data_IF_347201720463
#
_entry.id   IF_347201720463
#
_cell.length_a   1.000
_cell.length_b   1.000
_cell.length_c   1.000
_cell.angle_alpha   90.00
_cell.angle_beta   90.00
_cell.angle_gamma   90.00
#
_symmetry.space_group_name_H-M   'P 1'
#
loop_
_entity.id
_entity.type
_entity.pdbx_description
1 polymer ?
#
# COMPACT_ATOMS: atom_id res chain seq x y z
N UNK A 1 22.06 35.63 -16.19
CA UNK A 1 22.94 34.19 -16.53
C UNK A 1 22.18 33.59 -17.20
N UNK A 2 22.39 33.33 -18.21
CA UNK A 2 21.30 32.19 -19.59
C UNK A 2 21.80 31.15 -19.15
N UNK A 3 20.49 30.38 -19.23
CA UNK A 3 20.48 28.72 -18.91
C UNK A 3 19.46 28.42 -20.38
N UNK A 4 19.58 27.89 -21.08
CA UNK A 4 18.75 27.57 -22.10
C UNK A 4 18.14 26.45 -21.77
N UNK A 5 16.59 26.43 -21.91
CA UNK A 5 15.91 25.56 -21.34
C UNK A 5 16.42 24.14 -22.53
N UNK A 6 16.82 23.01 -22.59
CA UNK A 6 16.66 22.45 -23.47
C UNK A 6 15.04 21.41 -23.03
N UNK A 7 14.31 21.72 -24.37
CA UNK A 7 13.09 21.21 -24.42
C UNK A 7 13.01 19.21 -24.25
N UNK A 8 12.16 18.67 -23.09
CA UNK A 8 11.98 17.31 -22.99
C UNK A 8 12.11 16.67 -24.59
N UNK A 9 13.55 15.47 -24.62
CA UNK A 9 13.70 14.74 -25.39
C UNK A 9 12.36 14.48 -25.90
N UNK A 10 11.47 14.94 -27.16
CA UNK A 10 10.37 14.29 -28.39
C UNK A 10 10.78 12.83 -28.24
N UNK A 11 10.15 12.11 -27.76
CA UNK A 11 9.85 10.63 -28.57
C UNK A 11 10.34 10.39 -30.13
N UNK A 12 11.39 9.60 -30.49
CA UNK A 12 11.38 9.38 -32.02
C UNK A 12 10.22 9.24 -32.44
N UNK A 13 9.69 9.56 -33.58
CA UNK A 13 9.13 9.25 -34.37
C UNK A 13 9.88 7.71 -35.51
N UNK A 14 9.22 7.23 -35.55
CA UNK A 14 9.56 5.91 -36.24
C UNK A 14 9.97 4.69 -35.09
N UNK A 15 9.08 4.20 -34.97
CA UNK A 15 8.55 2.88 -36.36
C UNK A 15 7.10 2.35 -36.41
N UNK A 16 6.33 3.09 -37.04
CA UNK A 16 5.33 2.30 -37.63
C UNK A 16 5.78 1.11 -38.63
N UNK A 17 6.19 0.40 -37.98
CA UNK A 17 6.24 -1.05 -38.46
C UNK A 17 5.13 -1.71 -38.40
N UNK A 18 4.50 -2.02 -39.63
CA UNK A 18 3.45 -3.18 -39.44
C UNK A 18 3.25 -4.07 -38.76
N UNK A 19 2.01 -4.09 -37.97
CA UNK A 19 1.48 -5.11 -37.02
C UNK A 19 1.10 -6.36 -38.40
N UNK A 20 2.30 -7.36 -38.84
CA UNK A 20 1.59 -8.76 -39.22
C UNK A 20 1.61 -9.38 -37.89
N UNK A 21 0.30 -9.75 -37.70
CA UNK A 21 -0.26 -10.82 -36.79
C UNK A 21 -0.41 -11.87 -37.54
N UNK A 22 0.83 -12.59 -36.83
CA UNK A 22 1.72 -13.74 -37.16
C UNK A 22 0.98 -14.54 -36.07
N UNK A 23 -0.17 -15.37 -36.66
CA UNK A 23 -1.22 -16.69 -36.04
C UNK A 23 0.43 -17.44 -36.04
N UNK A 24 0.89 -17.73 -34.44
CA UNK A 24 1.85 -18.82 -34.06
C UNK A 24 1.28 -20.41 -34.54
N UNK A 25 0.49 -20.49 -35.62
CA UNK A 25 -0.39 -22.18 -35.42
C UNK A 25 1.40 -22.89 -36.38
N UNK A 26 1.88 -23.08 -35.61
CA UNK A 26 3.26 -24.11 -35.84
C UNK A 26 4.33 -23.75 -35.16
N UNK A 27 4.61 -24.28 -34.11
CA UNK A 27 6.07 -24.37 -34.49
C UNK A 27 6.64 -25.61 -34.68
N UNK A 28 7.00 -25.25 -36.01
CA UNK A 28 7.53 -26.12 -37.11
C UNK A 28 8.79 -27.27 -36.15
N UNK A 29 7.90 -28.20 -36.43
CA UNK A 29 8.63 -29.60 -35.70
C UNK A 29 9.53 -29.67 -37.28
N UNK A 30 10.67 -30.16 -36.89
CA UNK A 30 11.92 -30.80 -38.01
C UNK A 30 10.95 -31.49 -38.48
N UNK A 31 10.27 -32.06 -39.32
CA UNK A 31 10.41 -32.47 -40.66
C UNK A 31 11.55 -32.25 -41.41
N UNK A 32 12.58 -33.20 -41.14
CA UNK A 32 13.86 -33.63 -42.40
C UNK A 32 12.58 -33.86 -43.07
N UNK A 33 12.68 -33.35 -44.57
CA UNK A 33 12.24 -33.64 -45.44
C UNK A 33 13.16 -33.72 -46.46
N UNK A 34 13.30 -35.51 -46.11
CA UNK A 34 13.92 -36.10 -47.43
C UNK A 34 13.39 -36.17 -48.53
N UNK A 35 14.32 -35.11 -49.28
CA UNK A 35 13.89 -34.78 -50.67
C UNK A 35 14.79 -36.28 -51.45
N UNK A 36 13.99 -36.67 -52.25
CA UNK A 36 14.38 -38.02 -53.33
C UNK A 36 15.08 -37.39 -54.20
N UNK A 37 16.36 -37.06 -53.65
CA UNK A 37 17.49 -36.86 -54.32
C UNK A 37 19.09 -37.19 -54.12
N UNK A 38 19.80 -38.00 -54.21
CA UNK A 38 21.29 -38.91 -53.57
C UNK A 38 22.30 -38.01 -53.62
N UNK A 39 22.13 -37.28 -52.54
CA UNK A 39 23.90 -37.26 -51.95
C UNK A 39 23.37 -37.63 -50.29
N UNK A 40 24.19 -38.81 -49.58
CA UNK A 40 23.84 -38.98 -48.19
C UNK A 40 24.56 -37.46 -47.46
N UNK A 41 23.75 -36.99 -46.98
CA UNK A 41 24.18 -36.41 -45.84
C UNK A 41 25.41 -36.69 -45.29
N UNK A 42 26.46 -36.21 -45.15
CA UNK A 42 27.39 -36.44 -43.82
C UNK A 42 27.09 -36.42 -42.37
N UNK A 43 27.22 -37.48 -41.34
CA UNK A 43 26.98 -37.31 -40.06
C UNK A 43 27.54 -35.60 -39.94
N UNK A 44 28.42 -35.26 -40.08
CA UNK A 44 28.99 -33.74 -39.30
C UNK A 44 27.66 -32.83 -40.05
N UNK A 45 27.43 -33.11 -41.10
CA UNK A 45 26.13 -31.58 -41.90
C UNK A 45 25.22 -32.08 -41.11
N UNK A 46 24.42 -32.91 -40.53
CA UNK A 46 23.38 -33.62 -40.07
C UNK A 46 23.87 -33.17 -38.10
N UNK A 47 24.52 -33.44 -38.05
CA UNK A 47 25.28 -32.84 -36.89
C UNK A 47 24.81 -31.20 -36.45
N UNK A 48 26.03 -30.49 -37.66
CA UNK A 48 25.85 -29.49 -37.56
C UNK A 48 24.13 -28.42 -37.38
N UNK A 49 23.64 -29.30 -38.41
CA UNK A 49 21.88 -29.17 -38.88
C UNK A 49 20.95 -29.11 -38.06
N UNK A 50 21.46 -29.98 -37.03
CA UNK A 50 20.74 -30.08 -35.32
C UNK A 50 21.35 -28.76 -34.62
N UNK A 51 22.15 -28.52 -34.59
CA UNK A 51 22.58 -27.86 -33.64
C UNK A 51 21.96 -26.02 -33.98
N UNK A 52 22.06 -26.22 -35.05
CA UNK A 52 22.11 -24.95 -36.08
C UNK A 52 20.06 -24.66 -35.50
N UNK A 53 19.00 -25.79 -35.51
CA UNK A 53 17.83 -25.78 -35.11
C UNK A 53 17.99 -25.20 -33.65
N UNK A 54 18.60 -25.92 -33.10
CA UNK A 54 18.65 -25.59 -31.42
C UNK A 54 18.80 -24.39 -31.28
N UNK A 55 20.05 -23.62 -31.85
CA UNK A 55 20.48 -22.64 -31.49
C UNK A 55 19.51 -21.18 -31.86
N UNK A 56 18.81 -21.70 -33.22
CA UNK A 56 17.19 -20.87 -33.37
C UNK A 56 16.74 -20.98 -32.63
N UNK A 57 15.86 -22.25 -32.22
CA UNK A 57 14.62 -22.30 -31.29
C UNK A 57 15.47 -21.58 -29.79
N UNK A 58 16.64 -21.87 -29.24
CA UNK A 58 16.73 -21.02 -28.12
C UNK A 58 17.05 -19.31 -28.18
N UNK A 59 17.42 -19.01 -29.63
CA UNK A 59 17.91 -17.59 -29.52
C UNK A 59 16.14 -17.15 -29.64
N UNK A 60 14.98 -17.79 -30.27
CA UNK A 60 13.37 -17.70 -30.45
C UNK A 60 13.28 -17.13 -29.26
N UNK A 61 13.39 -18.19 -28.02
CA UNK A 61 12.81 -18.74 -26.52
C UNK A 61 13.58 -17.42 -25.75
N UNK A 62 14.27 -17.06 -25.84
CA UNK A 62 14.87 -15.66 -25.20
C UNK A 62 14.44 -14.67 -26.04
N UNK A 63 14.44 -13.98 -27.16
CA UNK A 63 13.68 -13.00 -27.61
C UNK A 63 12.30 -12.93 -27.00
N UNK A 64 11.53 -14.08 -27.11
CA UNK A 64 10.28 -13.61 -26.65
C UNK A 64 10.07 -13.26 -24.89
N UNK A 65 11.03 -14.54 -24.36
CA UNK A 65 10.84 -14.40 -22.78
C UNK A 65 11.26 -12.36 -22.49
N UNK A 66 12.68 -12.12 -23.43
CA UNK A 66 12.69 -10.80 -23.07
C UNK A 66 11.34 -9.54 -23.32
N UNK A 67 10.95 -9.89 -24.81
CA UNK A 67 10.24 -9.00 -25.35
C UNK A 67 9.00 -8.67 -24.27
N UNK A 68 8.54 -10.10 -23.50
CA UNK A 68 7.32 -10.19 -22.68
C UNK A 68 7.74 -9.56 -21.70
N UNK A 69 9.09 -9.74 -20.99
CA UNK A 69 9.67 -8.85 -19.52
C UNK A 69 9.19 -7.59 -19.99
N UNK A 70 9.68 -6.74 -21.15
CA UNK A 70 9.66 -5.09 -21.92
C UNK A 70 8.38 -4.86 -21.33
N UNK A 71 7.09 -5.45 -22.12
CA UNK A 71 6.19 -5.56 -21.94
C UNK A 71 5.35 -4.96 -20.72
N UNK A 72 5.53 -6.11 -19.79
CA UNK A 72 5.31 -6.06 -18.32
C UNK A 72 5.48 -4.95 -18.22
N UNK A 73 7.32 -4.29 -17.74
CA UNK A 73 7.27 -3.26 -17.39
C UNK A 73 6.45 -2.13 -17.79
N UNK A 74 6.38 -2.00 -19.71
CA UNK A 74 5.74 -0.68 -19.56
C UNK A 74 4.55 -0.49 -19.70
N UNK A 75 3.57 -2.39 -19.33
CA UNK A 75 2.09 -1.82 -18.36
C UNK A 75 2.48 -1.24 -16.94
N UNK A 76 3.29 -1.58 -16.42
CA UNK A 76 3.80 -0.94 -14.97
C UNK A 76 3.89 0.46 -14.98
N UNK A 77 4.60 1.00 -15.52
CA UNK A 77 4.84 2.10 -15.66
C UNK A 77 3.60 3.48 -16.45
N UNK A 78 2.88 2.48 -16.89
CA UNK A 78 1.27 3.28 -17.40
C UNK A 78 0.89 3.59 -16.00
N UNK A 79 0.95 3.18 -15.49
CA UNK A 79 0.30 2.85 -14.04
C UNK A 79 0.52 3.18 -12.71
N UNK A 80 1.93 3.42 -12.86
CA UNK A 80 2.66 3.79 -12.12
C UNK A 80 3.11 5.34 -12.32
N UNK A 81 2.72 6.46 -11.09
CA UNK A 81 3.59 7.52 -11.15
C UNK A 81 4.73 7.62 -9.93
N UNK A 82 5.84 8.33 -10.78
CA UNK A 82 7.23 8.38 -9.88
C UNK A 82 6.64 9.29 -8.53
N UNK A 83 7.81 8.97 -7.45
CA UNK A 83 7.30 9.57 -6.19
C UNK A 83 7.58 11.10 -6.31
N UNK A 84 8.47 11.53 -7.14
CA UNK A 84 9.44 12.79 -7.77
C UNK A 84 7.97 13.46 -8.18
N UNK A 85 7.64 13.15 -9.20
CA UNK A 85 6.08 13.65 -9.91
C UNK A 85 4.78 14.14 -8.25
N UNK A 86 5.01 13.06 -7.68
CA UNK A 86 3.77 13.20 -6.58
C UNK A 86 4.47 14.27 -5.29
N UNK A 87 5.68 14.58 -5.34
CA UNK A 87 5.86 15.92 -4.38
C UNK A 87 5.72 17.50 -4.87
N UNK A 88 4.88 17.43 -6.39
CA UNK A 88 4.54 18.70 -6.46
C UNK A 88 2.98 18.76 -5.47
N UNK A 89 3.21 19.46 -4.68
CA UNK A 89 1.98 20.12 -3.94
C UNK A 89 0.32 19.67 -4.01
N UNK A 90 0.29 18.69 -5.08
CA UNK A 90 -1.37 18.62 -5.12
C UNK A 90 -1.78 17.32 -4.15
N UNK A 91 -1.21 17.00 -3.71
CA UNK A 91 -1.91 15.46 -2.84
C UNK A 91 -1.47 15.78 -1.11
N UNK A 92 -1.58 16.61 -0.43
CA UNK A 92 -1.60 16.95 0.88
C UNK A 92 -2.79 16.02 1.50
N UNK A 93 -3.79 15.52 0.78
CA UNK A 93 -5.24 14.47 0.84
C UNK A 93 -4.25 13.04 1.31
N UNK A 94 -3.17 12.61 1.35
CA UNK A 94 -2.26 11.71 1.88
C UNK A 94 -1.84 11.62 2.74
N UNK A 95 -1.28 13.09 3.34
CA UNK A 95 -1.00 13.17 4.72
C UNK A 95 -1.87 13.27 6.17
N UNK A 96 -1.48 12.42 6.91
CA UNK A 96 -2.39 12.22 8.42
C UNK A 96 -2.44 13.64 8.55
N UNK A 97 -4.31 14.03 8.80
CA UNK A 97 -4.64 15.70 9.42
C UNK A 97 -3.78 15.83 10.14
N UNK A 98 -2.71 16.68 10.30
CA UNK A 98 -2.09 17.71 11.48
C UNK A 98 -2.87 17.40 12.26
N UNK A 99 -2.24 16.83 13.97
CA UNK A 99 -3.06 16.64 14.64
C UNK A 99 -3.54 17.53 15.87
N UNK A 100 -5.01 17.28 15.70
CA UNK A 100 -5.50 18.47 16.40
C UNK A 100 -4.76 18.84 17.74
N UNK A 101 -5.35 20.34 17.86
CA UNK A 101 -4.63 20.81 19.47
C UNK A 101 -4.21 20.04 20.39
N UNK A 102 -3.62 19.82 20.99
CA UNK A 102 -3.61 18.92 22.11
C UNK A 102 -4.25 19.22 23.36
N UNK A 103 -5.37 18.89 24.24
CA UNK A 103 -6.22 19.17 25.14
C UNK A 103 -5.80 18.95 26.79
N UNK A 104 -4.88 19.80 26.99
CA UNK A 104 -4.57 19.34 28.40
C UNK A 104 -5.68 19.13 29.50
N UNK A 105 -5.73 17.66 30.46
CA UNK A 105 -6.50 17.46 31.17
C UNK A 105 -6.03 17.30 32.57
N UNK A 106 -6.32 17.82 33.32
CA UNK A 106 -5.52 17.81 35.11
C UNK A 106 -6.51 16.80 35.61
N UNK A 107 -5.98 15.72 36.32
CA UNK A 107 -7.36 15.24 37.47
C UNK A 107 -6.35 13.94 38.08
N UNK A 108 -6.36 13.78 39.11
CA UNK A 108 -5.78 12.75 40.32
C UNK A 108 -4.02 13.98 40.54
N UNK A 109 -4.44 15.15 40.07
CA UNK A 109 -2.72 16.03 40.34
C UNK A 109 -1.70 15.54 39.30
N UNK A 110 -2.21 14.46 38.28
CA UNK A 110 -1.68 14.48 36.55
C UNK A 110 -2.36 15.13 35.85
N UNK A 111 -1.40 15.69 34.63
CA UNK A 111 -1.78 16.30 33.35
C UNK A 111 -1.88 15.57 31.77
N UNK A 112 -3.18 15.09 31.68
CA UNK A 112 -2.98 13.86 30.61
C UNK A 112 -3.36 15.25 29.37
N UNK A 113 -2.71 14.61 28.03
CA UNK A 113 -2.38 15.23 26.77
C UNK A 113 -4.01 14.42 25.86
N UNK A 114 -4.89 15.29 25.44
CA UNK A 114 -5.86 14.62 24.69
C UNK A 114 -5.61 14.83 23.26
N UNK A 115 -5.32 13.95 22.52
CA UNK A 115 -5.60 14.47 21.26
C UNK A 115 -7.23 14.90 20.18
N UNK A 116 -8.12 14.84 20.84
CA UNK A 116 -9.32 15.14 20.02
C UNK A 116 -10.11 15.59 21.08
N UNK A 117 -10.58 16.86 20.39
CA UNK A 117 -11.51 17.84 21.12
C UNK A 117 -12.64 17.43 21.73
N UNK A 118 -13.44 17.08 21.00
CA UNK A 118 -15.12 16.20 21.28
C UNK A 118 -15.10 15.41 22.43
N UNK A 119 -14.06 14.91 22.73
CA UNK A 119 -13.21 13.24 23.98
C UNK A 119 -13.28 14.52 24.57
N UNK A 120 -12.02 15.48 24.83
CA UNK A 120 -11.68 16.18 25.61
C UNK A 120 -12.98 16.61 26.41
N UNK A 121 -13.94 17.65 25.58
CA UNK A 121 -14.71 18.29 26.04
C UNK A 121 -16.07 17.07 27.25
N UNK A 122 -16.70 15.95 26.41
CA UNK A 122 -17.36 14.86 26.77
C UNK A 122 -16.69 14.35 28.18
N UNK A 123 -15.62 14.32 28.66
CA UNK A 123 -14.77 14.07 29.82
C UNK A 123 -15.26 14.97 30.71
N UNK A 124 -14.83 16.71 30.34
CA UNK A 124 -15.26 17.54 31.06
C UNK A 124 -16.48 17.97 31.60
N UNK A 125 -17.67 17.10 31.01
CA UNK A 125 -18.94 16.96 31.16
C UNK A 125 -19.40 15.98 32.47
N UNK A 126 -18.42 15.22 32.13
CA UNK A 126 -18.62 14.07 33.59
C UNK A 126 -18.27 14.59 34.78
N UNK A 127 -19.14 13.98 35.96
CA UNK A 127 -18.76 14.11 37.07
C UNK A 127 -17.32 14.25 37.52
N UNK A 128 -16.67 14.78 38.25
CA UNK A 128 -15.48 14.56 38.80
C UNK A 128 -14.76 13.13 39.37
N UNK A 129 -15.53 12.34 40.23
CA UNK A 129 -15.28 10.94 40.16
C UNK A 129 -15.58 9.97 39.48
N UNK A 130 -16.33 10.21 38.40
CA UNK A 130 -16.34 9.53 37.49
C UNK A 130 -15.43 9.62 36.19
N UNK A 131 -14.80 11.19 36.06
CA UNK A 131 -13.83 11.26 35.63
C UNK A 131 -12.22 10.43 36.24
N UNK A 132 -12.24 10.91 37.30
CA UNK A 132 -11.08 9.86 38.01
C UNK A 132 -11.06 8.51 37.83
N UNK A 133 -12.37 7.84 37.61
CA UNK A 133 -12.28 6.42 38.13
C UNK A 133 -11.52 6.36 36.64
N UNK A 134 -12.58 7.00 35.27
CA UNK A 134 -12.03 6.59 33.81
C UNK A 134 -10.45 6.53 33.78
N UNK A 135 -10.20 7.74 34.23
CA UNK A 135 -8.74 8.03 33.97
C UNK A 135 -7.58 6.92 34.87
N UNK A 136 -8.09 7.03 35.57
CA UNK A 136 -7.64 5.98 36.53
C UNK A 136 -7.17 4.29 36.09
N UNK A 137 -8.49 4.19 35.61
CA UNK A 137 -8.50 2.80 34.45
C UNK A 137 -7.62 2.71 33.60
N UNK A 138 -7.94 3.83 32.63
CA UNK A 138 -7.08 3.85 31.21
C UNK A 138 -5.52 4.24 31.07
N UNK A 139 -5.55 5.63 31.81
CA UNK A 139 -4.20 6.24 31.79
C UNK A 139 -3.38 5.49 32.98
N UNK A 140 -3.80 5.32 34.09
CA UNK A 140 -2.87 4.86 34.83
C UNK A 140 -2.70 3.42 34.88
N UNK A 141 -3.37 2.43 34.50
CA UNK A 141 -3.74 1.20 34.21
C UNK A 141 -4.23 0.22 35.82
N UNK A 142 -4.81 1.59 36.47
CA UNK A 142 -5.23 0.77 38.12
C UNK A 142 -6.22 -0.50 37.95
N UNK A 143 -6.13 -1.84 38.57
CA UNK A 143 -7.00 -2.47 38.41
C UNK A 143 -8.46 -2.04 39.41
N UNK A 144 -10.04 -2.94 39.12
CA UNK A 144 -11.04 -2.06 39.09
C UNK A 144 -10.95 -2.11 41.03
N UNK A 145 -10.35 -3.41 41.41
CA UNK A 145 -10.31 -3.42 42.87
C UNK A 145 -9.70 -2.57 43.55
N UNK A 146 -8.32 -2.03 43.00
CA UNK A 146 -7.81 -1.00 43.55
C UNK A 146 -8.53 0.72 43.26
N UNK A 147 -8.84 0.50 42.55
CA UNK A 147 -10.22 1.76 41.96
C UNK A 147 -11.17 1.98 43.03
N UNK A 148 -11.49 0.70 43.11
CA UNK A 148 -13.09 0.15 44.10
C UNK A 148 -12.55 0.78 45.45
N UNK A 149 -11.06 0.72 46.00
CA UNK A 149 -11.08 1.06 47.17
C UNK A 149 -10.58 2.39 47.34
N UNK A 150 -9.74 3.54 46.34
CA UNK A 150 -9.95 4.47 46.15
C UNK A 150 -10.76 5.24 46.89
N UNK A 151 -11.99 4.52 45.98
CA UNK A 151 -13.60 5.27 45.97
C UNK A 151 -14.36 4.62 47.08
N UNK A 152 -13.95 4.01 48.14
CA UNK A 152 -14.93 3.11 49.37
C UNK A 152 -15.54 2.61 48.74
N UNK A 153 -15.74 1.70 47.56
CA UNK A 153 -16.47 0.83 47.47
C UNK A 153 -16.27 -0.54 47.07
N UNK A 154 -17.13 -1.41 46.00
CA UNK A 154 -16.96 -2.62 45.96
C UNK A 154 -15.76 -2.69 44.32
N UNK A 155 -15.21 -3.92 44.23
CA UNK A 155 -14.61 -3.85 42.57
C UNK A 155 -15.56 -4.01 41.75
N UNK A 156 -17.21 -4.76 41.90
CA UNK A 156 -18.15 -4.51 40.83
C UNK A 156 -18.67 -3.47 40.96
N UNK A 157 -18.85 -2.55 41.96
CA UNK A 157 -18.97 -1.13 42.01
C UNK A 157 -18.65 0.00 41.14
N UNK A 158 -17.04 -0.26 41.41
CA UNK A 158 -16.19 0.67 40.05
C UNK A 158 -16.31 0.00 38.89
N UNK A 159 -16.70 -1.15 38.75
CA UNK A 159 -16.62 -1.75 37.32
C UNK A 159 -17.69 -1.79 36.49
N UNK A 160 -19.01 -1.39 37.63
CA UNK A 160 -20.56 -0.69 37.29
C UNK A 160 -20.38 0.80 36.36
N UNK A 161 -19.45 1.44 37.59
CA UNK A 161 -19.21 2.70 37.17
C UNK A 161 -18.79 3.13 35.63
N UNK A 162 -17.27 2.53 35.69
CA UNK A 162 -16.61 2.72 34.38
C UNK A 162 -17.81 2.35 33.33
N UNK A 163 -17.92 1.56 33.11
CA UNK A 163 -19.36 1.24 32.45
C UNK A 163 -20.15 2.22 31.59
N UNK A 164 -21.19 2.51 33.14
CA UNK A 164 -21.47 3.66 32.70
C UNK A 164 -21.30 5.02 32.47
N UNK A 165 -20.17 5.12 32.54
CA UNK A 165 -18.88 6.43 32.43
C UNK A 165 -18.86 6.23 30.60
N UNK A 166 -18.36 5.20 30.03
CA UNK A 166 -18.03 4.86 29.09
C UNK A 166 -19.04 4.94 27.77
N UNK A 167 -20.57 4.55 28.60
CA UNK A 167 -21.92 4.09 27.95
C UNK A 167 -21.78 6.13 27.61
N UNK A 168 -22.27 6.98 28.83
CA UNK A 168 -21.91 8.41 28.77
C UNK A 168 -21.24 8.32 27.97
N UNK A 169 -19.78 8.81 27.97
CA UNK A 169 -19.05 9.37 27.27
C UNK A 169 -19.38 8.63 25.16
N UNK A 170 -20.30 7.56 24.86
CA UNK A 170 -20.64 7.04 23.61
C UNK A 170 -21.81 8.02 23.23
N UNK A 171 -22.62 8.24 24.07
CA UNK A 171 -23.53 8.89 24.00
C UNK A 171 -23.88 10.49 24.06
N UNK A 172 -22.57 10.95 24.72
CA UNK A 172 -22.68 12.31 24.23
C UNK A 172 -21.49 12.85 23.08
N UNK A 173 -20.31 11.62 22.64
CA UNK A 173 -19.70 11.75 21.47
C UNK A 173 -21.01 11.87 19.73
N UNK A 174 -21.62 11.07 20.70
CA UNK A 174 -22.82 10.48 19.03
C UNK A 174 -23.28 11.65 18.46
N UNK A 175 -23.91 12.33 20.00
CA UNK A 175 -24.69 13.59 19.89
C UNK A 175 -23.56 14.95 19.22
N UNK A 176 -22.54 15.07 19.45
CA UNK A 176 -21.55 15.84 18.71
C UNK A 176 -21.71 15.62 17.29
N UNK A 177 -21.56 15.05 16.88
CA UNK A 177 -21.56 14.43 15.42
C UNK A 177 -22.49 15.20 14.85
N UNK A 178 -24.15 15.27 15.22
CA UNK A 178 -24.79 15.32 14.70
C UNK A 178 -25.77 17.44 14.70
N UNK A 179 -24.66 18.01 15.78
CA UNK A 179 -24.76 19.08 16.04
C UNK A 179 -23.97 19.90 15.00
#
# INVERSE_FOLDING_TARGET
MNGAYEPPLTAPSVFAGEQTRGDSKGCCRPSLSSQKGGFSMTETEYQMAVQRTHDAYCKTVIRHAAITAIRRLQKKWEREISLDYLTNEKFIQFAEPEPDEEHPFTVCGQTVLLSNAALADAISVLPEQTREEILRYYFLRQPQRVIGAHIGRSRSTAGRHIRLALQRLREEMEVSRYE
#
